data_IF_274687148730
#
_entry.id   IF_274687148730
#
_cell.length_a   1.000
_cell.length_b   1.000
_cell.length_c   1.000
_cell.angle_alpha   90.00
_cell.angle_beta   90.00
_cell.angle_gamma   90.00
#
_symmetry.space_group_name_H-M   'P 1'
#
loop_
_entity.id
_entity.type
_entity.pdbx_description
1 polymer ?
#
# COMPACT_ATOMS: atom_id res chain seq x y z
N UNK A 1 -9.52 33.71 8.96
CA UNK A 1 -10.79 33.43 10.14
C UNK A 1 -9.89 33.30 11.05
N UNK A 2 -10.56 33.09 12.43
CA UNK A 2 -10.34 32.49 14.18
C UNK A 2 -10.91 30.92 13.60
N UNK A 3 -10.25 30.39 14.38
CA UNK A 3 -10.99 28.68 14.68
C UNK A 3 -12.47 28.70 15.81
N UNK A 4 -12.09 30.15 16.49
CA UNK A 4 -13.13 30.43 17.50
C UNK A 4 -14.37 30.85 16.64
N UNK A 5 -14.36 31.29 15.64
CA UNK A 5 -15.56 31.77 15.01
C UNK A 5 -16.58 30.78 14.10
N UNK A 6 -16.19 29.97 14.00
CA UNK A 6 -16.64 28.78 12.99
C UNK A 6 -17.67 28.24 14.11
N UNK A 7 -18.71 27.84 13.29
CA UNK A 7 -19.64 26.78 14.23
C UNK A 7 -19.22 25.37 15.15
N UNK A 8 -19.40 25.46 16.07
CA UNK A 8 -18.97 23.87 16.54
C UNK A 8 -19.51 22.86 15.93
N UNK A 9 -20.60 22.91 15.19
CA UNK A 9 -20.90 21.34 14.34
C UNK A 9 -20.41 21.56 12.89
N UNK A 10 -19.80 22.90 12.39
CA UNK A 10 -19.06 23.04 11.38
C UNK A 10 -17.30 22.20 11.87
N UNK A 11 -17.19 22.66 12.85
CA UNK A 11 -15.72 22.50 13.04
C UNK A 11 -15.76 20.19 13.56
N UNK A 12 -16.78 19.80 13.56
CA UNK A 12 -16.52 18.65 14.24
C UNK A 12 -16.87 18.12 12.75
N UNK A 13 -18.20 18.41 12.28
CA UNK A 13 -17.66 18.31 10.53
C UNK A 13 -16.75 17.66 9.65
N UNK A 14 -16.03 18.72 9.71
CA UNK A 14 -14.65 19.29 9.01
C UNK A 14 -14.04 18.36 9.95
N UNK A 15 -13.81 18.71 10.86
CA UNK A 15 -13.01 17.07 11.93
C UNK A 15 -12.77 15.86 11.39
N UNK A 16 -14.22 15.10 10.88
CA UNK A 16 -14.76 13.93 10.78
C UNK A 16 -14.89 13.59 9.45
N UNK A 17 -14.92 14.15 8.43
CA UNK A 17 -14.84 14.09 7.27
C UNK A 17 -13.04 14.60 6.71
N UNK A 18 -12.41 15.22 7.50
CA UNK A 18 -10.82 15.34 7.12
C UNK A 18 -10.42 13.66 7.32
N UNK A 19 -10.66 13.42 8.59
CA UNK A 19 -10.61 11.71 9.21
C UNK A 19 -10.72 10.72 7.69
N UNK A 20 -12.13 10.89 8.01
CA UNK A 20 -12.40 10.18 6.61
C UNK A 20 -11.81 10.25 5.34
N UNK A 21 -11.02 11.41 4.90
CA UNK A 21 -10.55 11.76 3.61
C UNK A 21 -8.95 11.24 3.88
N UNK A 22 -8.68 11.07 5.33
CA UNK A 22 -7.31 10.51 5.51
C UNK A 22 -6.78 9.33 5.49
N UNK A 23 -7.96 8.79 5.77
CA UNK A 23 -8.24 7.21 5.70
C UNK A 23 -8.94 6.68 4.55
N UNK A 24 -9.17 7.48 3.54
CA UNK A 24 -9.81 6.94 2.20
C UNK A 24 -7.81 7.58 1.34
N UNK A 25 -7.59 8.47 1.87
CA UNK A 25 -6.02 8.81 0.95
C UNK A 25 -4.66 7.67 1.22
N UNK A 26 -4.76 7.14 2.26
CA UNK A 26 -3.89 6.08 3.01
C UNK A 26 -4.30 4.81 2.55
N UNK A 27 -5.88 4.35 2.37
CA UNK A 27 -6.35 3.47 1.63
C UNK A 27 -5.64 3.58 -0.13
N UNK A 28 -6.51 4.49 -0.81
CA UNK A 28 -5.85 4.63 -2.32
C UNK A 28 -4.00 4.50 -2.14
N UNK A 29 -3.55 5.15 -1.67
CA UNK A 29 -2.04 4.87 -1.56
C UNK A 29 -1.65 3.21 -1.37
N UNK A 30 -1.87 3.16 -0.57
CA UNK A 30 -1.77 1.78 -0.33
C UNK A 30 -1.91 0.49 -1.15
N UNK A 31 -3.40 0.60 -1.84
CA UNK A 31 -4.26 0.23 -2.85
C UNK A 31 -2.94 0.33 -3.97
N UNK A 32 -2.47 1.57 -4.04
CA UNK A 32 -1.59 2.29 -5.27
C UNK A 32 -0.58 0.89 -5.71
N UNK A 33 0.09 1.04 -4.16
CA UNK A 33 1.70 0.53 -3.84
C UNK A 33 1.47 -1.26 -3.79
N UNK A 34 0.44 -1.71 -3.66
CA UNK A 34 -0.02 -2.95 -3.65
C UNK A 34 -0.13 -3.35 -4.99
N UNK A 35 -0.34 -2.67 -6.06
CA UNK A 35 -0.95 -3.30 -7.53
C UNK A 35 0.47 -3.09 -7.91
N UNK A 36 1.27 -2.01 -7.84
CA UNK A 36 2.97 -1.88 -8.40
C UNK A 36 3.53 -3.19 -7.75
N UNK A 37 3.37 -3.95 -6.44
CA UNK A 37 3.99 -5.22 -6.35
C UNK A 37 3.30 -6.44 -6.67
N UNK A 38 2.02 -6.38 -7.08
CA UNK A 38 1.52 -7.44 -7.73
C UNK A 38 1.70 -7.37 -8.75
N UNK A 39 2.00 -6.64 -9.90
CA UNK A 39 2.30 -6.31 -11.26
C UNK A 39 3.94 -6.95 -11.66
N UNK A 40 4.62 -6.78 -10.73
CA UNK A 40 6.17 -7.05 -10.56
C UNK A 40 6.14 -8.35 -10.43
N UNK A 41 5.82 -8.84 -9.09
CA UNK A 41 5.14 -9.85 -8.83
C UNK A 41 5.02 -11.17 -9.96
N UNK A 42 3.89 -10.52 -10.58
CA UNK A 42 3.31 -11.17 -11.65
C UNK A 42 4.47 -11.56 -12.81
N UNK A 43 5.22 -10.04 -13.52
CA UNK A 43 6.17 -10.50 -14.09
C UNK A 43 6.91 -11.40 -14.01
N UNK A 44 7.53 -12.10 -12.94
CA UNK A 44 8.16 -13.17 -12.43
C UNK A 44 8.17 -14.32 -12.31
N UNK A 45 6.56 -14.48 -12.27
CA UNK A 45 5.82 -15.73 -12.09
C UNK A 45 5.35 -16.24 -13.30
N UNK A 46 4.89 -15.32 -13.90
CA UNK A 46 4.03 -15.71 -15.45
C UNK A 46 4.91 -15.29 -16.59
N UNK A 47 6.36 -14.76 -16.74
CA UNK A 47 6.86 -14.89 -17.91
C UNK A 47 8.61 -14.93 -17.26
N UNK A 48 9.40 -14.63 -16.16
CA UNK A 48 10.82 -14.85 -16.27
C UNK A 48 10.81 -16.57 -15.32
N UNK A 49 10.24 -16.72 -14.63
CA UNK A 49 10.45 -17.77 -13.98
C UNK A 49 9.85 -19.05 -15.01
N UNK A 50 9.09 -19.30 -15.93
CA UNK A 50 8.58 -19.96 -16.83
C UNK A 50 9.88 -19.64 -18.30
N UNK A 51 10.53 -18.54 -18.46
CA UNK A 51 11.15 -18.35 -19.43
C UNK A 51 12.73 -19.22 -19.16
N UNK A 52 13.39 -19.14 -18.01
CA UNK A 52 13.94 -19.89 -17.04
C UNK A 52 13.69 -21.62 -17.25
N UNK A 53 12.63 -21.99 -16.53
CA UNK A 53 12.67 -23.13 -16.93
C UNK A 53 12.34 -24.07 -18.49
N UNK A 54 11.71 -23.07 -19.23
CA UNK A 54 11.61 -23.83 -20.80
C UNK A 54 13.23 -23.83 -21.30
N UNK A 55 13.70 -22.98 -20.99
CA UNK A 55 15.54 -22.63 -21.64
C UNK A 55 16.09 -24.09 -21.27
N UNK A 56 15.62 -24.24 -19.88
CA UNK A 56 16.11 -25.50 -19.43
C UNK A 56 15.94 -27.05 -19.87
N UNK A 57 14.55 -26.96 -19.69
CA UNK A 57 14.03 -28.31 -20.50
C UNK A 57 14.42 -28.75 -21.96
N UNK A 58 14.38 -27.35 -22.86
CA UNK A 58 15.18 -27.89 -23.92
C UNK A 58 16.49 -27.45 -24.15
N UNK A 59 17.27 -27.28 -23.24
CA UNK A 59 18.73 -28.12 -23.24
C UNK A 59 18.26 -29.52 -23.01
N UNK A 60 17.48 -29.75 -21.78
CA UNK A 60 17.51 -31.38 -21.47
C UNK A 60 17.18 -32.28 -22.74
N UNK A 61 16.27 -31.67 -23.22
CA UNK A 61 15.83 -32.35 -24.46
C UNK A 61 16.67 -32.52 -25.78
N UNK A 62 17.45 -31.18 -25.97
CA UNK A 62 18.58 -31.49 -26.91
C UNK A 62 19.53 -32.73 -26.76
N UNK A 63 19.99 -32.53 -25.34
CA UNK A 63 21.14 -33.27 -24.82
C UNK A 63 20.63 -34.87 -24.59
N UNK A 64 19.60 -35.09 -24.35
CA UNK A 64 19.00 -36.59 -24.71
C UNK A 64 19.20 -37.33 -26.25
N UNK A 65 18.29 -35.95 -27.18
CA UNK A 65 18.39 -36.43 -28.63
C UNK A 65 19.68 -36.45 -29.08
N UNK A 66 21.30 -35.90 -28.35
CA UNK A 66 22.39 -36.36 -28.94
C UNK A 66 23.00 -37.61 -28.57
N UNK A 67 22.42 -37.78 -26.69
CA UNK A 67 22.64 -39.57 -26.43
C UNK A 67 21.99 -40.21 -26.92
N UNK A 68 20.70 -39.87 -27.74
CA UNK A 68 20.32 -41.79 -28.45
C UNK A 68 21.17 -40.97 -30.08
N UNK A 69 21.33 -40.08 -30.35
CA UNK A 69 22.51 -40.23 -31.58
C UNK A 69 23.70 -41.06 -31.13
N UNK A 70 24.30 -40.90 -30.18
CA UNK A 70 25.52 -41.36 -29.49
C UNK A 70 25.08 -42.92 -29.20
N UNK A 71 23.80 -43.49 -28.99
CA UNK A 71 23.62 -44.91 -28.93
C UNK A 71 23.39 -45.51 -30.02
N UNK A 72 23.06 -44.88 -31.16
CA UNK A 72 23.15 -45.23 -32.69
C UNK A 72 24.58 -45.71 -32.71
N UNK A 73 25.58 -44.97 -32.87
CA UNK A 73 27.00 -45.87 -33.18
C UNK A 73 27.26 -47.26 -32.30
N UNK A 74 26.81 -46.94 -31.05
CA UNK A 74 27.05 -48.29 -30.10
C UNK A 74 25.75 -50.04 -30.17
N UNK A 75 24.74 -49.15 -31.17
CA UNK A 75 24.14 -50.03 -31.30
C UNK A 75 24.37 -51.37 -31.66
N UNK A 76 23.57 -52.25 -31.66
CA UNK A 76 24.11 -53.99 -32.29
C UNK A 76 23.13 -54.40 -32.93
N UNK A 77 21.70 -53.94 -33.15
CA UNK A 77 20.96 -54.30 -33.93
C UNK A 77 19.95 -52.93 -34.76
N UNK A 78 19.39 -53.72 -35.61
CA UNK A 78 18.32 -52.63 -36.45
C UNK A 78 17.27 -52.24 -35.34
N UNK A 79 16.98 -52.96 -34.39
CA UNK A 79 16.01 -52.77 -33.63
C UNK A 79 16.35 -51.67 -32.60
N UNK A 80 17.47 -51.77 -31.93
CA UNK A 80 18.37 -50.79 -31.18
C UNK A 80 18.32 -49.57 -32.03
N UNK A 81 18.74 -49.55 -33.36
CA UNK A 81 18.73 -48.13 -34.13
C UNK A 81 17.26 -47.44 -34.46
N UNK A 82 16.38 -48.50 -34.37
CA UNK A 82 15.10 -47.89 -34.56
C UNK A 82 14.66 -47.59 -33.24
N UNK A 83 14.75 -47.93 -32.30
CA UNK A 83 14.12 -47.43 -30.62
C UNK A 83 14.99 -46.13 -30.77
N UNK A 84 16.28 -46.63 -30.87
CA UNK A 84 17.01 -44.56 -30.93
C UNK A 84 16.39 -43.63 -31.48
N UNK A 85 15.80 -43.73 -32.98
CA UNK A 85 15.12 -43.14 -33.73
C UNK A 85 13.60 -43.01 -32.99
N UNK A 86 12.59 -43.44 -32.98
CA UNK A 86 11.58 -43.15 -32.40
C UNK A 86 11.50 -42.30 -30.98
N UNK A 87 12.95 -42.73 -30.13
CA UNK A 87 12.81 -41.67 -28.96
C UNK A 87 13.65 -40.02 -29.56
N UNK A 88 14.15 -40.07 -31.00
CA UNK A 88 14.47 -38.59 -31.00
C UNK A 88 13.09 -37.87 -31.56
N UNK A 89 12.66 -39.06 -32.25
CA UNK A 89 11.55 -37.99 -33.03
C UNK A 89 9.98 -37.77 -31.95
N UNK A 90 10.21 -38.84 -31.41
CA UNK A 90 9.21 -38.57 -29.64
C UNK A 90 9.62 -36.96 -28.96
N UNK A 91 11.00 -36.92 -29.16
CA UNK A 91 11.60 -35.89 -27.90
C UNK A 91 11.65 -34.42 -28.93
N UNK A 92 11.90 -34.56 -30.55
CA UNK A 92 11.78 -33.83 -31.41
C UNK A 92 10.62 -32.84 -31.18
N UNK A 93 9.08 -33.76 -30.98
CA UNK A 93 7.87 -33.11 -30.65
C UNK A 93 7.59 -32.40 -29.37
N UNK A 94 8.05 -33.17 -28.42
CA UNK A 94 8.50 -32.29 -26.97
C UNK A 94 9.12 -31.21 -27.27
N UNK A 95 10.27 -30.87 -27.95
CA UNK A 95 11.06 -30.04 -28.51
C UNK A 95 10.07 -28.62 -28.86
N UNK A 96 9.74 -29.71 -30.23
CA UNK A 96 8.78 -28.44 -30.42
C UNK A 96 7.59 -27.73 -29.52
N UNK A 97 7.03 -28.67 -28.57
CA UNK A 97 5.98 -28.29 -27.97
C UNK A 97 6.66 -26.88 -26.92
N UNK A 98 7.70 -27.28 -26.12
CA UNK A 98 8.26 -26.30 -25.18
C UNK A 98 8.61 -25.13 -25.64
N UNK A 99 9.48 -25.49 -27.28
CA UNK A 99 9.83 -24.15 -28.17
C UNK A 99 8.36 -23.88 -28.10
N UNK A 100 6.84 -23.76 -28.81
CA UNK A 100 5.92 -23.01 -28.60
C UNK A 100 5.18 -22.35 -27.54
N UNK A 101 5.92 -22.55 -26.39
CA UNK A 101 5.59 -22.41 -24.84
C UNK A 101 6.17 -21.14 -24.39
N UNK A 102 7.30 -21.12 -24.80
CA UNK A 102 8.32 -20.51 -24.71
C UNK A 102 8.38 -19.11 -25.40
N UNK A 103 8.15 -19.24 -26.78
CA UNK A 103 8.25 -17.92 -28.00
C UNK A 103 7.46 -17.11 -27.70
N UNK A 104 6.09 -17.32 -27.21
CA UNK A 104 5.24 -15.98 -26.57
C UNK A 104 5.82 -15.26 -24.99
N UNK A 105 7.02 -15.71 -24.65
CA UNK A 105 7.22 -15.06 -23.31
C UNK A 105 8.72 -14.67 -23.61
N UNK A 106 9.59 -14.54 -25.06
CA UNK A 106 10.55 -14.40 -25.17
C UNK A 106 10.32 -12.87 -25.21
N UNK A 107 11.57 -12.10 -24.85
CA UNK A 107 11.43 -10.23 -24.43
C UNK A 107 11.87 -9.78 -26.09
N UNK A 108 11.73 -8.76 -26.51
CA UNK A 108 12.32 -8.04 -27.65
C UNK A 108 13.84 -7.88 -27.18
N UNK A 109 14.43 -7.54 -28.55
CA UNK A 109 15.85 -7.13 -28.18
C UNK A 109 16.46 -8.35 -28.06
N UNK A 110 17.91 -8.52 -27.34
CA UNK A 110 18.73 -9.84 -27.49
C UNK A 110 18.43 -11.11 -27.05
N UNK A 111 17.20 -11.16 -26.26
CA UNK A 111 17.04 -12.31 -26.11
C UNK A 111 15.84 -12.96 -27.42
N UNK A 112 15.23 -11.69 -28.06
CA UNK A 112 14.76 -12.31 -29.08
C UNK A 112 15.71 -13.09 -30.42
N UNK A 113 16.58 -12.05 -30.19
CA UNK A 113 17.64 -12.48 -31.43
C UNK A 113 18.47 -13.41 -31.10
N UNK A 114 18.78 -13.82 -29.90
CA UNK A 114 19.38 -15.59 -29.02
C UNK A 114 18.36 -16.40 -29.68
N UNK A 115 17.01 -16.34 -29.29
CA UNK A 115 16.42 -17.40 -29.88
C UNK A 115 15.72 -17.69 -31.25
N UNK A 116 15.94 -16.58 -32.09
CA UNK A 116 15.74 -17.06 -33.36
C UNK A 116 17.53 -17.93 -33.99
N UNK A 117 18.67 -17.27 -33.30
CA UNK A 117 19.50 -17.69 -33.78
C UNK A 117 19.92 -19.07 -33.47
N UNK A 118 19.13 -19.48 -32.19
CA UNK A 118 19.10 -20.79 -31.52
C UNK A 118 18.20 -21.48 -32.26
N UNK A 119 16.89 -21.42 -33.11
CA UNK A 119 16.20 -21.74 -34.20
C UNK A 119 17.24 -22.01 -35.12
N UNK A 120 17.54 -20.91 -36.02
CA UNK A 120 18.82 -21.58 -36.87
C UNK A 120 19.63 -22.52 -37.06
N UNK A 121 20.24 -22.88 -35.77
CA UNK A 121 21.51 -23.38 -35.09
C UNK A 121 20.80 -25.02 -34.88
N UNK A 122 19.46 -25.14 -34.59
CA UNK A 122 18.66 -26.16 -34.40
C UNK A 122 18.44 -26.81 -35.95
N UNK A 123 18.07 -26.20 -36.69
CA UNK A 123 17.36 -26.23 -37.99
C UNK A 123 19.00 -26.92 -38.57
N UNK A 124 20.11 -26.46 -38.34
CA UNK A 124 21.32 -26.77 -39.27
C UNK A 124 21.64 -27.91 -38.48
N UNK A 125 21.63 -28.11 -37.03
CA UNK A 125 22.15 -29.74 -36.65
C UNK A 125 20.66 -30.73 -36.86
N UNK A 126 19.52 -30.36 -37.02
CA UNK A 126 19.05 -31.22 -37.56
C UNK A 126 19.50 -32.11 -38.90
N UNK A 127 19.38 -31.26 -39.97
CA UNK A 127 19.99 -31.56 -40.94
C UNK A 127 21.14 -32.77 -41.28
N UNK A 128 22.13 -32.67 -40.15
CA UNK A 128 23.51 -33.49 -40.01
C UNK A 128 22.68 -34.59 -39.19
N UNK A 129 21.76 -34.62 -38.31
CA UNK A 129 21.74 -35.46 -37.10
C UNK A 129 20.40 -36.34 -38.21
N UNK A 130 19.56 -35.98 -38.98
CA UNK A 130 19.00 -36.99 -40.14
C UNK A 130 20.03 -37.67 -40.91
N UNK A 131 21.14 -37.03 -41.73
CA UNK A 131 21.86 -37.71 -42.18
C UNK A 131 22.41 -38.83 -41.63
N UNK A 132 22.83 -38.44 -40.23
CA UNK A 132 23.30 -39.68 -39.26
C UNK A 132 22.47 -40.56 -39.03
N UNK A 133 20.83 -40.42 -38.85
CA UNK A 133 20.44 -41.34 -38.68
C UNK A 133 20.25 -42.52 -40.01
N UNK A 134 20.30 -41.86 -40.98
CA UNK A 134 20.15 -42.25 -42.43
C UNK A 134 21.34 -43.50 -42.74
N UNK A 135 22.32 -42.88 -42.25
CA UNK A 135 23.41 -43.81 -42.21
C UNK A 135 23.28 -44.94 -41.29
N UNK A 136 23.16 -45.13 -40.17
CA UNK A 136 23.17 -45.76 -39.21
C UNK A 136 21.50 -47.08 -39.45
N UNK A 137 20.44 -46.31 -39.88
CA UNK A 137 19.10 -47.17 -40.20
C UNK A 137 19.79 -48.49 -41.96
N UNK A 138 21.27 -47.82 -42.10
CA UNK A 138 21.76 -48.88 -43.55
C UNK A 138 22.33 -49.44 -42.89
N UNK A 139 23.11 -49.44 -41.68
CA UNK A 139 23.67 -50.57 -41.52
C UNK A 139 23.12 -51.73 -40.94
N UNK A 140 24.51 -52.67 -41.28
CA UNK A 140 24.46 -54.51 -41.81
C UNK A 140 24.75 -55.14 -40.70
N UNK A 141 24.18 -55.23 -39.34
CA UNK A 141 24.53 -56.15 -38.80
C UNK A 141 24.89 -57.48 -38.67
N UNK A 142 24.97 -57.99 -40.09
CA UNK A 142 25.30 -59.53 -40.39
C UNK A 142 26.56 -60.02 -40.44
N UNK A 143 27.93 -59.09 -40.47
CA UNK A 143 29.54 -59.04 -40.15
C UNK A 143 30.12 -58.07 -39.35
N UNK A 144 31.10 -58.99 -38.89
CA UNK A 144 32.18 -57.75 -37.70
C UNK A 144 32.86 -56.70 -38.64
N UNK A 145 33.26 -57.03 -39.78
CA UNK A 145 33.72 -56.06 -40.87
C UNK A 145 32.82 -54.56 -41.25
N UNK A 146 31.93 -55.08 -41.36
CA UNK A 146 30.64 -54.09 -41.94
C UNK A 146 30.16 -53.26 -40.68
N UNK A 147 30.23 -53.93 -39.25
CA UNK A 147 29.82 -53.26 -38.37
C UNK A 147 31.49 -52.06 -37.80
N UNK A 148 32.33 -52.84 -38.24
CA UNK A 148 33.01 -51.73 -37.45
C UNK A 148 33.48 -50.78 -39.05
N UNK A 149 33.85 -50.70 -40.20
CA UNK A 149 33.54 -49.72 -40.67
C UNK A 149 31.99 -48.84 -40.50
N UNK A 150 31.02 -49.16 -40.37
CA UNK A 150 29.89 -48.47 -40.26
C UNK A 150 29.89 -47.89 -38.61
N UNK A 151 30.87 -48.36 -37.52
CA UNK A 151 31.12 -47.61 -36.37
C UNK A 151 31.93 -46.72 -36.90
N UNK A 152 32.96 -46.66 -37.35
CA UNK A 152 34.19 -45.75 -37.59
C UNK A 152 33.25 -44.37 -38.75
N UNK A 153 32.78 -44.53 -39.20
CA UNK A 153 31.37 -43.92 -40.25
C UNK A 153 30.88 -43.12 -39.71
N UNK A 154 29.78 -43.70 -38.65
CA UNK A 154 28.77 -42.91 -37.67
C UNK A 154 29.86 -42.25 -36.33
N UNK A 155 30.99 -42.55 -36.08
CA UNK A 155 31.86 -41.54 -35.21
C UNK A 155 32.02 -40.53 -35.65
N UNK A 156 32.61 -40.43 -37.27
CA UNK A 156 33.02 -39.05 -37.71
C UNK A 156 31.70 -38.42 -37.80
N UNK A 157 31.05 -38.76 -38.80
CA UNK A 157 29.48 -37.71 -38.58
C UNK A 157 29.29 -37.29 -36.77
N UNK A 158 29.25 -38.19 -35.88
CA UNK A 158 28.97 -37.83 -34.84
C UNK A 158 30.18 -36.89 -34.32
N UNK A 159 31.34 -36.89 -34.15
CA UNK A 159 31.62 -36.26 -33.66
C UNK A 159 32.56 -34.81 -34.64
N UNK A 160 32.12 -35.13 -35.57
CA UNK A 160 32.76 -34.02 -36.85
C UNK A 160 32.07 -32.63 -36.93
N UNK A 161 31.14 -32.29 -38.36
CA UNK A 161 30.22 -31.28 -38.04
C UNK A 161 29.26 -31.12 -37.05
N UNK A 162 28.46 -32.48 -37.04
CA UNK A 162 27.64 -33.09 -36.08
C UNK A 162 27.26 -32.76 -34.92
N UNK A 163 28.88 -32.61 -34.00
CA UNK A 163 29.13 -31.92 -32.76
C UNK A 163 29.17 -30.81 -32.46
N UNK A 164 29.79 -30.22 -33.53
CA UNK A 164 29.99 -28.36 -34.13
C UNK A 164 28.66 -27.87 -34.18
N UNK A 165 27.79 -28.42 -34.66
CA UNK A 165 26.56 -27.62 -34.88
C UNK A 165 25.69 -28.15 -33.87
N UNK A 166 26.05 -29.00 -33.45
CA UNK A 166 25.23 -29.59 -32.05
C UNK A 166 25.54 -28.55 -30.58
N UNK A 167 26.73 -28.25 -30.31
CA UNK A 167 27.65 -27.31 -29.53
C UNK A 167 27.00 -25.61 -29.44
N UNK A 168 27.33 -25.54 -30.95
CA UNK A 168 26.70 -24.37 -31.19
C UNK A 168 25.16 -23.79 -30.81
N UNK A 169 24.38 -24.87 -31.25
CA UNK A 169 22.85 -24.54 -30.77
C UNK A 169 23.10 -24.85 -28.97
N UNK A 170 23.56 -25.67 -28.32
CA UNK A 170 22.90 -25.59 -26.97
C UNK A 170 23.81 -24.73 -26.40
N UNK A 171 25.04 -24.11 -27.12
CA UNK A 171 25.43 -22.63 -26.44
C UNK A 171 24.40 -21.64 -26.41
N UNK A 172 23.58 -21.46 -27.80
CA UNK A 172 22.37 -19.88 -27.81
C UNK A 172 21.17 -20.36 -26.40
N UNK A 173 21.23 -21.90 -26.14
CA UNK A 173 20.15 -22.04 -25.39
C UNK A 173 20.97 -21.73 -23.73
N UNK A 174 22.08 -21.91 -23.80
CA UNK A 174 22.90 -21.84 -22.58
C UNK A 174 22.95 -20.01 -22.53
N UNK A 175 23.13 -19.26 -23.70
CA UNK A 175 22.89 -17.86 -23.90
C UNK A 175 21.20 -17.61 -23.10
N UNK A 176 20.65 -17.95 -23.67
CA UNK A 176 19.06 -17.86 -22.91
C UNK A 176 19.04 -17.81 -21.98
N UNK A 177 19.24 -18.73 -21.20
CA UNK A 177 19.37 -18.76 -20.03
C UNK A 177 19.74 -18.07 -18.99
N UNK A 178 20.92 -17.83 -19.42
CA UNK A 178 21.97 -16.58 -19.30
C UNK A 178 21.08 -15.26 -18.77
N UNK A 179 20.63 -14.84 -19.99
CA UNK A 179 19.68 -13.40 -20.84
C UNK A 179 18.31 -13.60 -19.26
N UNK A 180 17.44 -14.81 -18.95
CA UNK A 180 16.24 -15.10 -18.43
C UNK A 180 16.98 -15.39 -17.03
N UNK A 181 17.73 -15.71 -17.05
CA UNK A 181 18.18 -15.36 -14.74
C UNK A 181 18.98 -13.84 -14.60
N UNK A 182 19.57 -13.35 -15.58
CA UNK A 182 20.10 -11.59 -15.43
C UNK A 182 19.01 -11.08 -15.46
N UNK A 183 17.80 -11.38 -16.68
CA UNK A 183 16.67 -10.08 -16.36
C UNK A 183 15.75 -10.74 -14.74
N UNK A 184 15.67 -11.76 -14.74
CA UNK A 184 14.52 -12.64 -13.32
C UNK A 184 15.94 -11.64 -12.16
N UNK A 185 17.05 -11.56 -11.33
CA UNK A 185 17.92 -11.12 -10.81
C UNK A 185 17.53 -9.89 -10.60
N UNK A 186 17.77 -8.32 -11.76
CA UNK A 186 17.40 -7.76 -12.35
C UNK A 186 16.05 -6.97 -11.69
N UNK A 187 15.00 -7.97 -11.85
CA UNK A 187 13.68 -7.79 -11.81
C UNK A 187 13.25 -7.58 -10.50
N UNK A 188 14.07 -9.23 -9.58
CA UNK A 188 14.04 -9.11 -8.32
C UNK A 188 14.66 -7.77 -7.25
N UNK A 189 16.09 -7.19 -7.78
CA UNK A 189 16.57 -6.27 -7.50
C UNK A 189 15.82 -5.35 -7.45
N UNK A 190 14.82 -4.68 -8.23
CA UNK A 190 13.96 -3.40 -8.41
C UNK A 190 12.67 -3.84 -8.08
N UNK A 191 12.19 -5.42 -7.91
CA UNK A 191 11.12 -5.77 -6.72
C UNK A 191 11.25 -5.13 -5.02
N UNK A 192 12.82 -5.43 -4.77
CA UNK A 192 12.99 -4.66 -3.71
C UNK A 192 13.54 -3.30 -3.26
N UNK A 193 13.37 -2.42 -4.41
CA UNK A 193 13.30 -1.57 -4.11
C UNK A 193 11.94 -0.48 -4.22
N UNK A 194 11.50 -0.96 -5.17
CA UNK A 194 9.80 -0.44 -5.30
C UNK A 194 9.40 -0.77 -3.79
N UNK A 195 9.47 -2.33 -3.52
CA UNK A 195 8.76 -2.45 -1.96
C UNK A 195 9.35 -1.75 -0.60
N UNK A 196 10.70 -1.06 -0.64
CA UNK A 196 10.99 -0.68 -0.03
C UNK A 196 10.23 1.06 -0.32
N UNK A 197 10.50 1.61 -1.36
CA UNK A 197 9.58 3.04 -2.33
C UNK A 197 8.68 3.34 -1.54
N UNK A 198 7.67 1.78 -1.65
CA UNK A 198 6.11 1.47 -0.92
C UNK A 198 6.05 2.07 0.71
N UNK A 199 7.02 0.83 1.28
CA UNK A 199 6.75 1.23 2.62
C UNK A 199 6.87 2.64 3.34
N UNK A 200 8.17 3.57 2.72
CA UNK A 200 8.44 4.72 2.79
C UNK A 200 7.06 5.37 2.34
N UNK A 201 6.44 5.42 1.23
CA UNK A 201 5.71 5.76 1.07
C UNK A 201 4.37 5.82 2.17
N UNK A 202 3.61 4.70 2.47
CA UNK A 202 2.95 4.32 3.23
C UNK A 202 2.92 4.68 4.95
N UNK A 203 4.45 4.75 5.12
CA UNK A 203 4.42 5.08 6.23
C UNK A 203 4.74 6.62 6.62
N UNK A 204 5.20 7.21 5.49
CA UNK A 204 5.26 8.82 4.97
C UNK A 204 3.87 9.20 5.32
N UNK A 205 2.97 8.84 4.54
CA UNK A 205 1.30 9.09 4.64
C UNK A 205 1.13 9.01 5.78
N UNK A 206 0.90 7.33 6.38
CA UNK A 206 0.53 7.52 7.63
C UNK A 206 0.83 8.56 8.66
N UNK A 207 2.14 9.15 8.92
CA UNK A 207 2.91 9.33 9.44
C UNK A 207 2.18 11.34 9.53
N UNK A 208 1.91 11.64 8.31
CA UNK A 208 1.23 12.92 7.94
C UNK A 208 -0.28 13.10 8.40
N UNK A 209 -0.72 11.94 8.33
CA UNK A 209 -2.12 11.53 8.72
C UNK A 209 -2.38 11.86 10.03
N UNK A 210 -1.93 11.34 10.98
CA UNK A 210 -1.52 11.06 12.20
C UNK A 210 -1.37 12.46 12.92
N UNK A 211 -0.28 13.18 12.15
CA UNK A 211 0.40 14.63 12.72
C UNK A 211 -0.95 15.13 12.52
N UNK A 212 -1.74 14.99 11.10
CA UNK A 212 -3.03 16.35 10.85
C UNK A 212 -4.34 15.88 11.55
N UNK A 213 -4.25 14.42 11.92
CA UNK A 213 -5.22 13.85 13.01
C UNK A 213 -5.35 14.95 14.07
N UNK A 214 -3.89 14.87 15.05
CA UNK A 214 -3.55 15.08 16.05
C UNK A 214 -4.05 16.51 16.17
N UNK A 215 -3.11 17.82 15.05
CA UNK A 215 -3.53 18.72 15.46
C UNK A 215 -4.69 19.41 14.93
N UNK A 216 -5.67 19.00 14.51
CA UNK A 216 -7.47 18.91 14.20
C UNK A 216 -7.85 18.66 15.56
N UNK A 217 -7.48 16.96 15.93
CA UNK A 217 -8.05 16.82 17.39
C UNK A 217 -7.82 18.15 18.49
N UNK A 218 -6.48 17.97 18.92
CA UNK A 218 -6.17 19.17 19.99
C UNK A 218 -6.78 20.16 19.46
N UNK A 219 -6.80 21.18 17.99
CA UNK A 219 -7.28 22.09 17.94
C UNK A 219 -8.86 22.56 18.15
N UNK A 220 -9.68 21.24 17.86
CA UNK A 220 -10.91 21.18 18.18
C UNK A 220 -11.50 20.93 19.64
N UNK A 221 -10.86 20.07 20.23
CA UNK A 221 -10.80 20.07 21.62
C UNK A 221 -10.57 21.75 22.49
N UNK A 222 -9.30 21.62 22.09
CA UNK A 222 -9.32 23.04 23.09
C UNK A 222 -10.39 24.31 22.65
N UNK A 223 -10.62 24.06 21.06
CA UNK A 223 -11.61 25.01 21.38
C UNK A 223 -13.23 25.00 21.68
N UNK A 224 -13.46 24.25 21.90
CA UNK A 224 -14.91 23.02 22.53
C UNK A 224 -14.70 23.30 24.06
N UNK A 225 -13.47 22.53 24.47
CA UNK A 225 -13.26 22.64 26.49
C UNK A 225 -13.16 23.07 26.62
N UNK A 226 -12.10 24.34 26.35
CA UNK A 226 -11.71 25.71 27.31
C UNK A 226 -13.42 26.69 27.67
N UNK A 227 -13.85 26.85 26.26
CA UNK A 227 -14.80 27.67 26.57
C UNK A 227 -16.07 27.17 27.62
N UNK A 228 -15.97 25.94 27.66
CA UNK A 228 -17.22 24.92 28.21
C UNK A 228 -16.63 25.11 29.37
N UNK A 229 -15.54 25.14 29.65
CA UNK A 229 -15.16 25.02 31.40
C UNK A 229 -15.66 26.46 31.63
N UNK A 230 -15.24 27.24 30.97
CA UNK A 230 -15.63 29.09 31.33
C UNK A 230 -16.77 29.03 31.61
N UNK A 231 -17.53 28.48 30.88
CA UNK A 231 -19.24 28.78 30.98
C UNK A 231 -19.10 28.26 31.93
N UNK A 232 -19.27 26.76 32.80
CA UNK A 232 -19.65 25.95 34.09
C UNK A 232 -18.86 26.81 35.02
N UNK A 233 -17.87 27.56 35.17
CA UNK A 233 -16.89 28.20 36.29
C UNK A 233 -17.73 29.61 36.13
N UNK A 234 -17.93 30.41 35.02
CA UNK A 234 -19.27 31.36 35.59
C UNK A 234 -20.69 31.34 36.14
N UNK A 235 -21.11 29.75 35.58
CA UNK A 235 -22.56 29.20 35.84
C UNK A 235 -22.90 29.33 37.50
N UNK A 236 -21.68 28.71 38.04
CA UNK A 236 -21.37 28.35 39.27
C UNK A 236 -20.67 30.03 39.97
N UNK A 237 -20.20 30.86 39.80
CA UNK A 237 -19.86 31.65 40.71
C UNK A 237 -21.41 32.90 40.72
N UNK A 238 -22.11 32.92 39.58
CA UNK A 238 -23.45 33.45 39.24
C UNK A 238 -24.51 32.88 40.47
N UNK A 239 -24.47 31.18 40.40
CA UNK A 239 -25.27 30.42 41.56
C UNK A 239 -24.64 30.77 43.29
N UNK A 240 -23.40 31.22 42.88
CA UNK A 240 -22.91 31.25 44.55
C UNK A 240 -23.65 32.71 44.51
N UNK A 241 -23.91 33.79 43.95
CA UNK A 241 -24.04 34.65 44.50
C UNK A 241 -23.05 36.06 43.71
N UNK A 242 -21.56 35.18 43.60
CA UNK A 242 -20.62 36.06 43.33
C UNK A 242 -20.39 36.33 41.81
N UNK A 243 -21.31 37.86 41.44
CA UNK A 243 -21.69 38.75 40.28
C UNK A 243 -20.40 39.65 40.11
N UNK A 244 -19.12 39.73 40.35
CA UNK A 244 -18.23 40.73 40.99
C UNK A 244 -17.32 40.64 39.43
N UNK A 245 -17.24 39.19 39.03
CA UNK A 245 -16.34 38.44 38.14
C UNK A 245 -17.05 39.16 36.97
N UNK A 246 -15.70 39.55 35.85
CA UNK A 246 -16.16 39.55 34.95
C UNK A 246 -16.09 38.62 33.92
N UNK A 247 -16.84 38.27 32.57
CA UNK A 247 -16.16 37.26 31.61
C UNK A 247 -16.05 38.09 30.36
N UNK A 248 -14.85 37.53 30.03
CA UNK A 248 -14.30 37.79 28.50
C UNK A 248 -15.35 36.77 27.62
N UNK A 249 -16.42 37.11 27.31
CA UNK A 249 -17.18 36.67 25.86
C UNK A 249 -15.97 36.87 24.62
N UNK A 250 -15.64 35.81 24.45
CA UNK A 250 -14.63 35.15 22.91
C UNK A 250 -15.38 34.47 22.07
N UNK A 251 -15.13 34.91 20.84
CA UNK A 251 -15.77 34.26 19.74
C UNK A 251 -17.44 34.28 18.90
N UNK A 252 -17.40 34.02 17.80
CA UNK A 252 -18.42 33.99 16.83
C UNK A 252 -19.54 32.93 17.83
N UNK A 253 -19.01 31.40 17.40
CA UNK A 253 -19.31 30.31 17.49
C UNK A 253 -20.23 30.17 18.92
N UNK A 254 -21.06 28.81 18.71
CA UNK A 254 -22.25 28.41 19.85
C UNK A 254 -21.89 28.75 21.41
N UNK A 255 -20.34 28.62 21.78
CA UNK A 255 -19.90 28.66 23.22
C UNK A 255 -19.54 30.32 23.50
N UNK A 256 -18.81 31.10 22.52
CA UNK A 256 -19.20 32.22 22.61
C UNK A 256 -19.91 32.94 22.64
N UNK A 257 -21.48 32.56 22.05
CA UNK A 257 -22.79 32.88 22.42
C UNK A 257 -22.96 32.85 24.03
N UNK A 258 -22.86 31.45 24.27
CA UNK A 258 -22.69 31.13 25.44
C UNK A 258 -22.74 31.94 26.72
N UNK A 259 -21.43 32.21 26.35
CA UNK A 259 -20.38 33.31 27.46
C UNK A 259 -20.94 34.14 27.19
N UNK A 260 -21.33 35.00 26.04
CA UNK A 260 -21.87 36.25 26.36
C UNK A 260 -23.54 36.18 26.85
N UNK A 261 -24.31 35.08 26.79
CA UNK A 261 -25.63 35.33 27.11
C UNK A 261 -25.71 34.89 28.92
N UNK A 262 -24.14 34.27 29.41
CA UNK A 262 -24.03 33.96 31.07
C UNK A 262 -23.60 35.18 31.29
N UNK A 263 -23.07 36.30 30.73
CA UNK A 263 -22.99 38.23 30.77
C UNK A 263 -23.84 38.56 31.15
N UNK A 264 -24.93 38.20 29.98
CA UNK A 264 -26.14 39.04 30.56
C UNK A 264 -27.14 38.94 31.23
N UNK A 265 -27.09 37.80 31.32
CA UNK A 265 -27.93 37.02 32.30
C UNK A 265 -26.79 37.50 34.25
N UNK A 266 -25.65 37.59 34.49
CA UNK A 266 -24.89 38.42 35.02
C UNK A 266 -25.13 39.76 35.56
N UNK A 267 -25.44 40.57 34.70
CA UNK A 267 -25.08 41.80 34.51
C UNK A 267 -27.08 42.45 35.43
N UNK A 268 -27.74 40.98 34.62
CA UNK A 268 -28.72 41.81 34.72
C UNK A 268 -29.51 41.26 36.08
N UNK A 269 -28.92 40.21 37.01
CA UNK A 269 -29.00 39.60 38.44
C UNK A 269 -28.41 40.72 39.36
N UNK A 270 -27.28 41.32 38.85
CA UNK A 270 -26.49 42.15 39.42
C UNK A 270 -27.30 43.19 39.60
N UNK A 271 -27.95 43.95 38.74
CA UNK A 271 -28.84 45.22 38.79
C UNK A 271 -30.40 44.92 39.64
N UNK A 272 -30.30 43.79 39.44
CA UNK A 272 -31.62 43.40 40.43
C UNK A 272 -31.14 43.06 41.56
N UNK A 273 -30.15 42.48 41.98
CA UNK A 273 -29.79 42.36 43.42
C UNK A 273 -29.21 44.50 44.09
N UNK A 274 -28.98 45.18 42.91
CA UNK A 274 -28.53 46.08 43.80
C UNK A 274 -29.66 46.84 43.92
N UNK A 275 -30.26 47.02 42.78
CA UNK A 275 -32.10 47.52 43.42
C UNK A 275 -32.86 47.30 44.15
N UNK A 276 -33.14 45.97 44.43
CA UNK A 276 -33.37 45.58 45.97
C UNK A 276 -32.47 46.09 47.22
N UNK A 277 -31.05 46.11 47.00
CA UNK A 277 -30.79 46.96 48.11
C UNK A 277 -30.92 47.99 48.46
N UNK A 278 -31.04 49.05 47.06
CA UNK A 278 -31.36 50.26 47.30
C UNK A 278 -32.89 50.58 48.13
N UNK A 279 -33.59 49.94 47.40
CA UNK A 279 -35.27 49.99 47.85
C UNK A 279 -35.27 49.59 49.23
N UNK A 280 -34.38 48.27 49.83
CA UNK A 280 -34.49 48.40 51.34
C UNK A 280 -33.89 49.50 52.16
N UNK A 281 -32.79 49.73 51.47
CA UNK A 281 -31.94 51.00 51.95
C UNK A 281 -33.08 52.45 52.32
N UNK A 282 -34.15 52.47 51.49
CA UNK A 282 -34.72 53.10 51.18
C UNK A 282 -35.85 53.20 52.48
N UNK A 283 -36.39 51.71 52.50
CA UNK A 283 -37.53 51.45 53.18
C UNK A 283 -36.97 52.06 54.58
N UNK A 284 -35.40 51.38 55.11
CA UNK A 284 -35.02 51.37 56.44
C UNK A 284 -34.73 52.96 56.87
N UNK A 285 -34.45 53.87 56.00
CA UNK A 285 -34.53 54.87 56.11
C UNK A 285 -36.05 55.65 56.53
N UNK A 286 -36.67 55.46 55.87
CA UNK A 286 -38.53 55.84 56.20
C UNK A 286 -38.91 55.54 56.87
N UNK A 287 -38.67 53.92 57.63
CA UNK A 287 -38.79 53.54 58.79
C UNK A 287 -38.17 54.44 60.07
N UNK A 288 -37.05 54.71 60.13
CA UNK A 288 -36.64 55.48 61.28
C UNK A 288 -36.91 56.27 61.27
N UNK A 289 -37.28 57.51 60.15
CA UNK A 289 -38.00 59.00 59.91
C UNK A 289 -39.50 58.41 61.21
N UNK A 290 -40.07 57.36 60.31
CA UNK A 290 -41.09 57.50 60.94
C UNK A 290 -41.42 56.99 62.80
N UNK A 291 -39.97 56.51 62.73
CA UNK A 291 -39.79 55.95 64.31
C UNK A 291 -39.31 56.98 65.26
N UNK A 292 -39.04 57.93 64.52
CA UNK A 292 -38.22 59.10 64.83
C UNK A 292 -39.60 60.13 65.21
N UNK A 293 -40.47 59.93 64.03
CA UNK A 293 -41.41 61.09 63.88
C UNK A 293 -42.83 60.88 65.57
N UNK A 294 -42.67 59.12 65.36
CA UNK A 294 -43.70 58.61 66.29
C UNK A 294 -43.23 58.86 67.90
N UNK A 295 -42.10 58.88 68.23
CA UNK A 295 -41.37 59.14 69.10
C UNK A 295 -41.80 60.77 69.80
N UNK A 296 -41.43 61.47 69.03
CA UNK A 296 -41.81 62.85 68.94
C UNK A 296 -43.38 62.86 69.30
N UNK A 297 -43.94 62.15 68.45
CA UNK A 297 -45.52 62.25 68.80
C UNK A 297 -46.06 61.59 70.50
N UNK A 298 -45.64 60.62 70.64
CA UNK A 298 -45.28 60.20 71.63
C UNK A 298 -44.93 61.18 72.73
N UNK A 299 -44.06 61.32 72.73
CA UNK A 299 -43.44 62.57 74.03
C UNK A 299 -44.47 63.71 74.05
N UNK A 300 -44.61 64.50 72.88
CA UNK A 300 -45.97 65.38 73.07
C UNK A 300 -47.18 64.59 73.15
N UNK A 301 -47.74 63.71 73.08
CA UNK A 301 -48.86 63.17 73.98
C UNK A 301 -48.60 62.67 74.82
N UNK A 302 -47.64 62.78 76.01
CA UNK A 302 -47.48 62.51 77.20
C UNK A 302 -47.04 63.59 78.04
N UNK A 303 -46.82 64.63 77.31
CA UNK A 303 -46.42 66.14 77.65
C UNK A 303 -47.86 66.40 77.53
N UNK A 304 -48.93 66.07 77.21
CA UNK A 304 -50.34 66.68 76.41
C UNK A 304 -51.01 65.98 77.72
N UNK A 305 -50.68 64.70 78.22
CA UNK A 305 -52.00 63.97 79.52
C UNK A 305 -50.97 64.09 80.12
N UNK A 306 -50.26 64.57 80.69
CA UNK A 306 -49.62 65.46 81.89
C UNK A 306 -49.75 66.78 82.77
N UNK A 307 -50.40 67.46 81.35
CA UNK A 307 -51.09 69.08 81.63
C UNK A 307 -52.78 68.84 82.18
N UNK A 308 -52.90 67.35 81.55
CA UNK A 308 -54.59 67.22 81.61
C UNK A 308 -54.35 66.46 83.64
N UNK A 309 -53.56 66.22 83.92
CA UNK A 309 -53.54 65.92 85.41
C UNK A 309 -53.51 66.95 86.51
#
# INVERSE_FOLDING_TARGET
MKISDVRIGLKLGVGFCALVLLTALLGAVSLFQLSRIHHNAQEIASNLLPSVGYTGELRVLMNRMRRSEAGMITARSTAEVQAFAEQMVARAKDLERVEAQYEPLVSPGEEREAFQAFRTRKAAYYKLQSNLIEVAKAVDFSTNDTLALSADALSGLFAGESETAFVAAAETLGQLQKINSAQADQEQAEVQSVFQAARVWVLGTLAACVALALVLGVSITRSVTRPAGQAVSAARSIAEGDLTAAMPAHGKDEMGQLLSALEDMRTNLARVVTGVRSNAESVASASAQIASGNNDLSARTEQQASALE
#
